data_IF_462363379883
#
_entry.id   IF_462363379883
#
_cell.length_a   1.000
_cell.length_b   1.000
_cell.length_c   1.000
_cell.angle_alpha   90.00
_cell.angle_beta   90.00
_cell.angle_gamma   90.00
#
_symmetry.space_group_name_H-M   'P 1'
#
loop_
_entity.id
_entity.type
_entity.pdbx_description
1 polymer ?
#
# COMPACT_ATOMS: atom_id res chain seq x y z
N UNK A 1 -18.38 18.76 3.76
CA UNK A 1 -17.57 17.78 4.12
C UNK A 1 -16.79 17.52 4.91
N UNK A 2 -16.63 18.60 6.12
CA UNK A 2 -16.28 18.16 7.24
C UNK A 2 -17.19 17.99 8.29
N UNK A 3 -18.47 17.83 7.62
CA UNK A 3 -19.85 17.88 8.49
C UNK A 3 -19.78 16.45 8.43
N UNK A 4 -19.47 15.94 6.92
CA UNK A 4 -19.87 14.46 7.08
C UNK A 4 -18.52 14.00 7.64
N UNK A 5 -17.38 13.89 8.01
CA UNK A 5 -16.53 13.49 8.54
C UNK A 5 -16.54 12.92 9.76
N UNK A 6 -17.37 14.18 10.42
CA UNK A 6 -17.47 14.32 12.19
C UNK A 6 -18.84 13.83 12.50
N UNK A 7 -19.59 13.58 11.42
CA UNK A 7 -20.94 12.25 11.62
C UNK A 7 -20.51 10.85 11.70
N UNK A 8 -19.26 10.59 11.24
CA UNK A 8 -18.42 9.53 11.44
C UNK A 8 -16.93 8.84 12.25
N UNK A 9 -17.56 10.06 13.27
CA UNK A 9 -16.81 9.78 14.72
C UNK A 9 -15.48 10.58 14.52
N UNK A 10 -15.08 10.89 13.56
CA UNK A 10 -13.55 11.91 13.29
C UNK A 10 -13.66 13.19 14.11
N UNK A 11 -12.44 13.85 14.64
CA UNK A 11 -12.33 15.44 15.18
C UNK A 11 -11.46 15.72 14.29
N UNK A 12 -12.35 16.41 13.32
CA UNK A 12 -11.82 17.38 12.71
C UNK A 12 -12.06 18.58 12.33
N UNK A 13 -11.13 19.43 12.11
CA UNK A 13 -11.37 20.97 11.48
C UNK A 13 -11.21 21.56 10.41
N UNK A 14 -12.37 22.35 9.74
CA UNK A 14 -12.39 22.62 8.41
C UNK A 14 -10.74 22.76 7.89
N UNK A 15 -9.86 23.22 8.87
CA UNK A 15 -8.53 24.08 8.43
C UNK A 15 -7.39 22.49 8.40
N UNK A 16 -8.37 21.92 8.96
CA UNK A 16 -7.32 19.98 8.97
C UNK A 16 -7.55 19.40 7.43
N UNK A 17 -8.85 19.80 6.10
CA UNK A 17 -9.26 19.60 4.90
C UNK A 17 -8.41 20.32 4.33
N UNK A 18 -7.48 19.14 3.16
CA UNK A 18 -7.15 19.75 2.34
C UNK A 18 -8.19 19.20 0.95
N UNK A 19 -8.49 19.91 -0.23
CA UNK A 19 -9.13 19.69 -1.56
C UNK A 19 -8.02 19.04 -2.26
N UNK A 20 -7.89 18.12 -3.03
CA UNK A 20 -7.08 17.62 -4.07
C UNK A 20 -7.69 17.06 -5.02
N UNK A 21 -6.87 17.34 -6.15
CA UNK A 21 -7.40 16.21 -7.76
C UNK A 21 -7.25 15.60 -7.96
N UNK A 22 -7.23 14.58 -6.45
CA UNK A 22 -8.40 12.96 -6.41
C UNK A 22 -7.26 12.43 -5.33
N UNK A 23 -7.29 11.37 -5.61
CA UNK A 23 -6.44 10.09 -4.35
C UNK A 23 -5.07 10.14 -4.70
N UNK A 24 -4.43 9.78 -6.34
CA UNK A 24 -3.21 9.82 -6.13
C UNK A 24 -2.12 11.40 -5.91
N UNK A 25 -3.52 12.30 -6.49
CA UNK A 25 -2.16 13.42 -5.87
C UNK A 25 -2.46 13.55 -4.11
N UNK A 26 -3.43 13.55 -3.61
CA UNK A 26 -3.35 13.29 -1.99
C UNK A 26 -2.18 12.54 -1.22
N UNK A 27 -2.09 11.39 -2.17
CA UNK A 27 -1.01 10.10 -1.54
C UNK A 27 0.38 10.67 -2.03
N UNK A 28 0.56 11.58 -2.54
CA UNK A 28 1.61 11.75 -3.56
C UNK A 28 2.31 12.75 -2.59
N UNK A 29 1.44 14.12 -2.45
CA UNK A 29 1.72 15.48 -1.82
C UNK A 29 1.67 14.79 0.28
N UNK A 30 1.01 13.80 0.72
CA UNK A 30 1.04 13.14 1.77
C UNK A 30 2.45 12.55 2.11
N UNK A 31 2.82 11.87 0.86
CA UNK A 31 4.38 11.12 0.90
C UNK A 31 5.60 12.19 0.87
N UNK A 32 5.47 13.11 -0.16
CA UNK A 32 6.67 14.34 0.27
C UNK A 32 6.35 14.89 0.82
N UNK A 33 5.61 14.78 2.05
CA UNK A 33 5.27 15.76 3.71
C UNK A 33 5.95 14.88 4.60
N UNK A 34 6.17 14.09 4.68
CA UNK A 34 6.55 12.65 5.44
C UNK A 34 7.55 12.22 5.39
N UNK A 35 8.16 11.76 4.04
CA UNK A 35 8.90 10.96 3.82
C UNK A 35 10.78 11.57 2.56
N UNK A 36 11.95 11.13 3.23
CA UNK A 36 12.75 11.54 2.26
C UNK A 36 13.12 10.65 1.44
N UNK A 37 13.94 10.81 0.11
CA UNK A 37 14.68 10.29 -0.69
C UNK A 37 15.70 9.07 0.37
N UNK A 38 15.62 7.96 0.06
CA UNK A 38 15.77 6.68 0.37
C UNK A 38 15.46 6.14 1.72
N UNK A 39 13.99 6.72 2.01
CA UNK A 39 12.95 6.53 3.46
C UNK A 39 12.35 4.59 2.61
N UNK A 40 12.24 4.15 3.31
CA UNK A 40 11.08 2.50 3.20
C UNK A 40 9.83 2.63 3.74
N UNK A 41 9.18 2.05 2.90
CA UNK A 41 7.42 2.75 2.76
C UNK A 41 7.26 1.42 2.71
N UNK A 42 6.65 0.67 3.87
CA UNK A 42 5.76 -0.03 4.23
C UNK A 42 4.50 -0.45 3.40
N UNK A 43 3.97 -1.61 2.24
CA UNK A 43 2.77 -1.61 1.32
C UNK A 43 2.52 -3.12 1.12
N UNK A 44 1.41 -2.85 1.25
CA UNK A 44 0.88 -4.32 0.98
C UNK A 44 1.27 -4.82 -0.37
N UNK A 45 1.03 -6.23 -0.65
CA UNK A 45 1.38 -7.12 -1.67
C UNK A 45 0.00 -8.14 -1.82
N UNK A 46 -0.80 -7.78 -3.14
CA UNK A 46 -0.50 -6.96 -4.21
C UNK A 46 -0.43 -5.46 -3.97
N UNK A 47 0.23 -3.93 -4.30
CA UNK A 47 -0.03 -2.91 -4.31
C UNK A 47 -0.70 -2.62 -5.65
N UNK A 48 -1.71 -1.27 -5.91
CA UNK A 48 -1.56 -0.52 -7.15
C UNK A 48 -0.43 -0.22 -7.73
N UNK A 49 -0.80 -0.73 -9.00
CA UNK A 49 0.53 -0.51 -9.71
C UNK A 49 1.11 0.84 -9.84
N UNK A 50 -0.11 1.83 -9.65
CA UNK A 50 -0.07 3.55 -10.08
C UNK A 50 1.16 4.30 -9.05
N UNK A 51 1.05 3.30 -7.36
CA UNK A 51 1.76 4.18 -6.51
C UNK A 51 2.89 3.49 -6.78
N UNK A 52 3.55 2.20 -7.12
CA UNK A 52 4.89 1.89 -7.67
C UNK A 52 5.64 2.88 -8.23
N UNK A 53 5.23 3.48 -9.42
CA UNK A 53 6.15 4.68 -10.20
C UNK A 53 6.09 5.83 -9.60
N UNK A 54 5.22 5.93 -8.39
CA UNK A 54 4.68 7.29 -7.33
C UNK A 54 6.11 6.99 -7.08
N UNK A 55 6.15 5.73 -6.29
CA UNK A 55 7.44 5.77 -4.87
C UNK A 55 8.66 5.40 -5.48
N UNK A 56 8.93 4.97 -6.89
CA UNK A 56 10.26 4.96 -7.71
C UNK A 56 10.15 6.60 -7.89
N UNK A 57 9.55 7.58 -8.31
CA UNK A 57 9.99 9.06 -8.15
C UNK A 57 10.04 9.44 -7.45
N UNK A 58 9.56 8.99 -5.77
CA UNK A 58 10.30 9.89 -4.76
C UNK A 58 11.47 9.12 -3.64
N UNK A 59 12.13 8.48 -5.07
CA UNK A 59 12.93 7.54 -4.44
C UNK A 59 12.86 6.68 -3.17
N UNK A 60 11.82 5.95 -3.25
CA UNK A 60 11.52 5.51 -1.95
C UNK A 60 11.64 4.10 -2.10
N UNK A 61 12.50 3.36 -0.89
CA UNK A 61 12.08 1.81 -0.86
C UNK A 61 10.96 1.59 -0.33
N UNK A 62 10.76 0.14 -1.03
CA UNK A 62 9.44 -0.09 -0.77
C UNK A 62 9.47 -2.01 -0.31
N UNK A 63 8.65 -2.10 0.96
CA UNK A 63 8.77 -2.71 2.05
C UNK A 63 7.28 -3.54 2.02
N UNK A 64 7.19 -4.78 0.75
CA UNK A 64 6.59 -5.64 0.72
C UNK A 64 5.73 -6.29 2.06
N UNK A 65 4.85 -6.16 2.20
CA UNK A 65 4.30 -7.03 3.58
C UNK A 65 2.92 -7.96 2.47
N UNK A 66 2.91 -9.61 2.95
CA UNK A 66 1.95 -10.24 2.32
C UNK A 66 0.18 -9.88 2.57
N UNK A 67 -0.44 -9.69 2.10
CA UNK A 67 -1.79 -9.77 2.35
C UNK A 67 -2.45 -11.01 1.51
N UNK A 68 -3.67 -11.37 2.39
CA UNK A 68 -4.85 -12.60 1.86
C UNK A 68 -5.97 -11.34 1.87
N UNK A 69 -6.94 -12.36 0.77
CA UNK A 69 -8.25 -11.48 0.96
C UNK A 69 -8.95 -11.95 2.20
N UNK A 70 -8.70 -12.95 2.34
CA UNK A 70 -9.59 -13.35 3.76
C UNK A 70 -9.29 -12.68 5.29
N UNK A 71 -7.71 -12.40 5.13
CA UNK A 71 -7.62 -12.06 6.59
C UNK A 71 -6.74 -10.66 6.44
N UNK A 72 -6.28 -10.15 5.08
CA UNK A 72 -6.04 -9.05 5.24
C UNK A 72 -4.59 -9.12 5.16
N UNK A 73 -3.91 -8.06 5.78
CA UNK A 73 -2.68 -7.92 5.44
C UNK A 73 -2.36 -8.90 6.95
N UNK A 74 -0.89 -9.23 6.09
CA UNK A 74 -0.19 -10.02 7.61
C UNK A 74 0.34 -9.28 9.09
N UNK A 75 -0.21 -9.26 9.94
CA UNK A 75 0.20 -8.59 11.09
C UNK A 75 1.69 -8.50 11.86
N UNK A 76 1.58 -10.52 11.52
CA UNK A 76 3.09 -10.87 12.15
C UNK A 76 3.99 -10.47 11.20
N UNK A 77 4.14 -10.26 9.85
CA UNK A 77 5.28 -10.26 8.70
C UNK A 77 5.53 -8.30 9.14
N UNK A 78 4.17 -7.52 9.44
CA UNK A 78 4.35 -6.02 9.69
C UNK A 78 5.17 -6.05 10.62
N UNK A 79 4.89 -6.59 12.24
CA UNK A 79 5.29 -6.76 13.30
C UNK A 79 6.91 -6.91 12.90
N UNK A 80 7.12 -7.98 12.41
CA UNK A 80 8.53 -8.42 11.84
C UNK A 80 9.27 -7.46 10.99
N UNK A 81 8.72 -6.88 9.79
CA UNK A 81 9.43 -5.64 9.28
C UNK A 81 9.05 -4.31 10.30
N UNK A 82 8.61 -4.29 11.06
CA UNK A 82 8.70 -2.87 12.20
C UNK A 82 10.14 -3.28 13.46
N UNK A 83 9.90 -3.97 13.63
CA UNK A 83 11.05 -4.89 14.68
C UNK A 83 12.80 -4.62 14.27
N UNK A 84 12.93 -4.59 13.00
CA UNK A 84 14.39 -4.04 12.55
C UNK A 84 14.95 -5.07 12.15
N UNK A 85 13.87 -6.40 11.85
CA UNK A 85 14.46 -7.75 11.37
C UNK A 85 13.74 -7.63 9.94
N UNK A 86 14.03 -7.03 9.16
CA UNK A 86 13.81 -7.36 7.63
C UNK A 86 14.28 -8.40 7.18
N UNK A 87 15.32 -8.13 7.34
CA UNK A 87 16.25 -9.47 6.89
C UNK A 87 15.90 -11.00 7.75
N UNK A 88 14.68 -11.30 8.18
CA UNK A 88 14.49 -12.65 8.81
C UNK A 88 13.16 -13.29 7.90
N UNK A 89 12.75 -11.86 7.48
CA UNK A 89 11.16 -12.57 7.31
C UNK A 89 11.34 -12.66 5.28
N UNK A 90 11.24 -14.19 5.56
CA UNK A 90 11.78 -15.14 3.76
C UNK A 90 10.36 -14.95 3.47
N UNK A 91 9.94 -14.65 2.47
CA UNK A 91 8.67 -14.99 1.96
C UNK A 91 8.26 -16.53 1.61
N UNK A 92 7.06 -16.99 1.62
CA UNK A 92 6.62 -18.18 1.19
C UNK A 92 6.50 -18.16 -0.31
N UNK A 93 7.28 -19.16 -0.49
CA UNK A 93 7.06 -19.48 -1.96
C UNK A 93 5.66 -19.63 -3.15
N UNK A 94 4.65 -19.85 -1.76
CA UNK A 94 3.31 -19.24 -2.32
C UNK A 94 2.64 -17.78 -2.52
N UNK A 95 3.83 -17.07 -2.43
CA UNK A 95 3.29 -15.40 -2.57
C UNK A 95 4.32 -15.21 -3.62
N UNK A 96 4.05 -15.59 -4.91
CA UNK A 96 5.01 -15.24 -5.96
C UNK A 96 4.37 -14.19 -7.11
N UNK A 97 4.74 -12.96 -6.86
CA UNK A 97 4.33 -12.01 -8.00
C UNK A 97 4.27 -12.09 -9.29
N UNK A 98 3.19 -12.27 -9.92
CA UNK A 98 2.77 -12.08 -11.19
C UNK A 98 3.85 -11.22 -12.23
N UNK A 99 4.91 -11.93 -12.81
CA UNK A 99 5.35 -10.67 -13.84
C UNK A 99 4.68 -10.49 -15.03
N UNK A 100 3.38 -10.23 -15.37
CA UNK A 100 2.35 -9.82 -16.14
C UNK A 100 1.20 -9.02 -15.35
N UNK A 101 0.80 -8.94 -13.95
CA UNK A 101 -0.03 -8.00 -13.16
C UNK A 101 0.14 -7.46 -11.68
N UNK A 102 1.27 -8.02 -11.58
CA UNK A 102 2.03 -7.26 -10.37
C UNK A 102 0.88 -7.91 -9.04
N UNK A 103 -0.13 -8.76 -9.26
CA UNK A 103 -0.85 -9.54 -8.64
C UNK A 103 -0.05 -10.70 -7.40
N UNK A 104 -0.85 -10.60 -5.86
CA UNK A 104 -0.21 -12.19 -5.55
C UNK A 104 -1.57 -13.16 -5.81
N UNK A 105 -0.79 -14.14 -6.00
CA UNK A 105 -1.79 -15.09 -6.71
C UNK A 105 -2.24 -16.01 -5.15
N UNK A 106 -3.20 -15.82 -4.76
CA UNK A 106 -4.07 -17.14 -3.81
C UNK A 106 -3.91 -18.35 -4.19
N UNK A 107 -3.68 -19.09 -4.43
CA UNK A 107 -3.79 -20.65 -4.80
C UNK A 107 -5.53 -21.19 -4.32
N UNK A 108 -6.43 -20.65 -5.58
CA UNK A 108 -7.68 -20.77 -5.82
C UNK A 108 -8.24 -20.05 -5.82
N UNK A 109 -7.96 -18.65 -6.35
CA UNK A 109 -9.19 -17.74 -6.61
C UNK A 109 -8.93 -17.44 -8.12
N UNK A 110 -9.81 -17.42 -9.29
CA UNK A 110 -10.13 -17.34 -10.46
C UNK A 110 -9.54 -16.23 -11.04
N UNK A 111 -8.10 -16.88 -12.04
CA UNK A 111 -7.48 -16.22 -12.92
C UNK A 111 -8.65 -15.01 -13.77
N UNK A 112 -9.13 -13.89 -13.38
CA UNK A 112 -9.58 -13.24 -14.53
C UNK A 112 -8.12 -12.75 -15.63
N UNK A 113 -8.52 -13.57 -16.62
CA UNK A 113 -7.35 -12.90 -17.29
C UNK A 113 -7.43 -11.28 -17.78
N UNK A 114 -6.33 -10.70 -17.71
CA UNK A 114 -6.18 -9.12 -18.53
C UNK A 114 -6.52 -9.02 -19.90
N UNK A 115 -7.70 -8.90 -20.16
CA UNK A 115 -8.04 -8.43 -21.36
C UNK A 115 -9.40 -8.53 -21.47
N UNK A 116 -10.51 -8.44 -20.85
CA UNK A 116 -11.91 -8.56 -20.65
C UNK A 116 -12.20 -7.16 -19.95
N UNK A 117 -12.32 -5.73 -20.63
CA UNK A 117 -13.41 -5.06 -20.18
C UNK A 117 -13.89 -4.78 -21.95
#
# INVERSE_FOLDING_TARGET
MSKHYIFHGTQLSSDDIIITNGCQESVFLALLSICNPGDTVATETPIFFNFIHMLETLQLKILEIPCTCEEGMSIEALECALGGTAAKYRQPESFRRSPRTGGCFCSGSPVFPAGEI
#
